data_IF_372197260470
#
_entry.id   IF_372197260470
#
_cell.length_a   1.000
_cell.length_b   1.000
_cell.length_c   1.000
_cell.angle_alpha   90.00
_cell.angle_beta   90.00
_cell.angle_gamma   90.00
#
_symmetry.space_group_name_H-M   'P 1'
#
loop_
_entity.id
_entity.type
_entity.pdbx_description
1 polymer ?
#
# COMPACT_ATOMS: atom_id res chain seq x y z
N UNK A 1 0.57 27.58 -11.61
CA UNK A 1 0.48 26.49 -11.89
C UNK A 1 -0.13 25.91 -10.62
N UNK A 2 -1.17 25.23 -10.64
CA UNK A 2 -2.13 24.53 -9.79
C UNK A 2 -1.18 23.53 -8.75
N UNK A 3 -0.59 23.70 -7.42
CA UNK A 3 0.00 22.76 -6.75
C UNK A 3 -1.06 21.94 -6.11
N UNK A 4 -1.17 20.54 -6.59
CA UNK A 4 -2.36 20.07 -6.31
C UNK A 4 -2.05 19.06 -4.68
N UNK A 5 -2.61 20.37 -3.64
CA UNK A 5 -2.36 19.37 -2.62
C UNK A 5 -2.91 18.48 -2.35
N UNK A 6 -2.55 17.28 -2.15
CA UNK A 6 -2.60 15.89 -2.06
C UNK A 6 -3.40 15.42 -0.84
N UNK A 7 -4.72 15.93 -0.66
CA UNK A 7 -5.61 15.95 0.73
C UNK A 7 -5.03 14.90 1.51
N UNK A 8 -4.09 15.23 2.55
CA UNK A 8 -4.54 14.70 3.61
C UNK A 8 -5.55 14.32 4.30
N UNK A 9 -6.11 13.18 4.49
CA UNK A 9 -7.32 12.48 5.37
C UNK A 9 -6.43 12.82 6.98
N UNK A 10 -7.22 13.56 7.60
CA UNK A 10 -6.83 13.57 9.34
C UNK A 10 -7.16 12.60 9.81
N UNK A 11 -7.03 11.06 9.78
CA UNK A 11 -6.86 10.19 11.36
C UNK A 11 -5.90 9.63 11.37
N UNK A 12 -5.20 10.11 12.20
CA UNK A 12 -4.08 9.73 12.00
C UNK A 12 -3.39 9.23 13.53
N UNK A 13 -3.73 8.03 13.93
CA UNK A 13 -4.14 7.36 15.15
C UNK A 13 -2.60 6.32 15.49
N UNK A 14 -1.75 6.40 14.29
CA UNK A 14 -0.43 5.13 14.90
C UNK A 14 0.53 6.12 13.55
N UNK A 15 1.73 4.88 14.03
CA UNK A 15 3.37 5.13 13.45
C UNK A 15 3.08 4.96 11.91
N UNK A 16 2.44 6.03 10.81
CA UNK A 16 1.98 5.80 10.03
C UNK A 16 2.38 5.22 8.93
N UNK A 17 1.89 3.73 8.60
CA UNK A 17 2.34 2.80 7.93
C UNK A 17 2.49 3.48 6.52
N UNK A 18 3.34 2.85 5.92
CA UNK A 18 4.19 3.38 4.28
C UNK A 18 2.71 3.46 3.23
N UNK A 19 2.03 2.49 3.62
CA UNK A 19 0.63 2.47 2.86
C UNK A 19 -0.62 1.86 3.56
N UNK A 20 -1.97 3.00 3.11
CA UNK A 20 -3.15 2.05 3.78
C UNK A 20 -3.94 1.60 2.61
N UNK A 21 -5.01 1.11 3.11
CA UNK A 21 -5.83 1.16 1.90
C UNK A 21 -6.76 2.01 1.11
N UNK A 22 -6.41 2.34 1.33
CA UNK A 22 -6.51 4.28 -0.10
C UNK A 22 -5.72 4.43 -1.26
N UNK A 23 -4.40 4.39 -0.37
CA UNK A 23 -2.69 4.16 -1.18
C UNK A 23 -3.17 2.91 -2.40
N UNK A 24 -2.95 1.67 -1.75
CA UNK A 24 -3.46 0.79 -2.76
C UNK A 24 -4.53 0.82 -3.52
N UNK A 25 -5.59 1.02 -3.41
CA UNK A 25 -6.88 1.46 -4.33
C UNK A 25 -6.41 2.43 -5.16
N UNK A 26 -5.72 3.43 -5.13
CA UNK A 26 -5.60 4.51 -6.06
C UNK A 26 -4.34 3.55 -6.54
N UNK A 27 -3.02 3.69 -6.00
CA UNK A 27 -1.82 2.59 -7.32
C UNK A 27 -2.31 1.98 -7.73
N UNK A 28 -2.93 1.06 -7.46
CA UNK A 28 -3.04 -0.53 -8.55
C UNK A 28 -4.15 -0.72 -8.52
N UNK A 29 -5.54 0.36 -8.97
CA UNK A 29 -6.38 0.47 -9.18
C UNK A 29 -7.96 -0.95 -9.01
N UNK A 30 -7.52 -0.68 -8.32
CA UNK A 30 -8.18 -2.47 -7.57
C UNK A 30 -9.79 -1.61 -6.31
N UNK A 31 -10.42 -2.64 -6.32
CA UNK A 31 -11.93 -2.31 -6.20
C UNK A 31 -11.40 -3.00 -4.36
N UNK A 32 -12.18 -2.04 -3.69
CA UNK A 32 -12.73 -2.85 -2.10
C UNK A 32 -13.03 -4.05 -1.99
N UNK A 33 -11.87 -5.08 -1.58
CA UNK A 33 -12.07 -6.12 -1.13
C UNK A 33 -10.81 -6.59 -0.64
N UNK A 34 -10.66 -8.12 -0.15
CA UNK A 34 -9.85 -9.03 0.32
C UNK A 34 -8.56 -9.07 0.24
N UNK A 35 -8.10 -9.00 -1.33
CA UNK A 35 -7.08 -8.61 -1.96
C UNK A 35 -5.97 -7.51 -1.54
N UNK A 36 -7.05 -6.17 -0.79
CA UNK A 36 -6.35 -5.04 -0.66
C UNK A 36 -5.75 -5.51 0.90
N UNK A 37 -6.31 -6.06 1.88
CA UNK A 37 -5.97 -7.05 3.14
C UNK A 37 -4.80 -7.79 3.04
N UNK A 38 -4.35 -8.44 2.23
CA UNK A 38 -3.54 -9.37 1.78
C UNK A 38 -2.20 -8.65 1.92
N UNK A 39 -2.39 -7.75 0.49
CA UNK A 39 -1.41 -6.41 0.48
C UNK A 39 -0.61 -5.47 1.55
N UNK A 40 -1.80 -5.50 2.22
CA UNK A 40 -1.42 -4.62 3.76
C UNK A 40 -1.19 -5.37 4.64
N UNK A 41 -1.28 -6.53 4.69
CA UNK A 41 -0.16 -7.65 5.45
C UNK A 41 0.99 -7.82 4.87
N UNK A 42 1.32 -7.98 3.90
CA UNK A 42 2.49 -8.37 3.42
C UNK A 42 3.12 -7.04 3.29
N UNK A 43 2.82 -5.95 3.31
CA UNK A 43 3.64 -4.77 3.81
C UNK A 43 4.00 -3.99 4.64
N UNK A 44 2.72 -4.65 6.05
CA UNK A 44 2.83 -4.06 7.11
C UNK A 44 3.64 -5.17 7.82
N UNK A 45 3.92 -6.57 7.43
CA UNK A 45 4.51 -7.48 7.39
C UNK A 45 6.64 -6.69 7.66
N UNK A 46 6.43 -6.23 6.12
CA UNK A 46 7.90 -6.00 5.70
C UNK A 46 8.28 -4.99 6.57
N UNK A 47 7.47 -3.93 6.61
CA UNK A 47 7.46 -2.46 7.69
C UNK A 47 8.06 -3.07 9.31
N UNK A 48 7.02 -3.63 9.50
CA UNK A 48 7.41 -4.21 11.37
C UNK A 48 9.28 -4.76 11.24
N UNK A 49 9.47 -5.25 10.29
CA UNK A 49 10.70 -6.12 10.06
C UNK A 49 11.75 -5.17 9.72
N UNK A 50 11.18 -4.11 9.28
CA UNK A 50 12.21 -3.21 8.50
C UNK A 50 13.13 -3.51 6.95
N UNK A 51 12.41 -4.63 6.30
CA UNK A 51 12.18 -4.90 5.28
C UNK A 51 11.75 -3.94 4.03
N UNK A 52 10.93 -3.24 4.42
CA UNK A 52 10.48 -2.17 3.67
C UNK A 52 10.90 -0.68 4.65
N UNK A 53 10.98 0.80 4.08
CA UNK A 53 11.32 1.70 5.37
C UNK A 53 10.89 2.89 4.27
N UNK A 54 10.33 2.76 3.51
CA UNK A 54 9.90 3.48 1.92
C UNK A 54 8.69 3.52 0.96
N UNK A 55 7.77 4.45 1.06
CA UNK A 55 6.74 4.04 0.58
C UNK A 55 7.19 3.39 -1.01
N UNK A 56 8.07 3.77 -1.63
CA UNK A 56 8.55 3.34 -2.72
C UNK A 56 9.06 1.84 -2.88
N UNK A 57 9.64 1.34 -1.74
CA UNK A 57 10.07 0.06 -1.71
C UNK A 57 8.17 -0.46 -0.58
N UNK A 58 7.59 -0.41 -0.34
CA UNK A 58 6.48 -0.40 -0.36
C UNK A 58 5.45 -0.98 -1.43
N UNK A 59 5.88 0.16 -2.28
CA UNK A 59 4.76 -0.15 -3.44
C UNK A 59 5.36 -1.14 -4.14
N UNK A 60 6.90 -1.15 -4.27
CA UNK A 60 7.55 -2.59 -5.23
C UNK A 60 7.02 -3.96 -4.69
N UNK A 61 7.16 -3.98 -3.33
CA UNK A 61 7.12 -4.89 -2.63
C UNK A 61 5.02 -5.61 -2.82
N UNK A 62 4.32 -4.50 -2.92
CA UNK A 62 3.06 -4.57 -3.16
C UNK A 62 2.99 -5.11 -4.87
N UNK A 63 3.07 -4.51 -5.72
CA UNK A 63 3.07 -4.72 -6.93
C UNK A 63 3.68 -6.35 -7.35
N UNK A 64 5.02 -6.74 -6.55
CA UNK A 64 5.60 -8.18 -6.63
C UNK A 64 4.06 -9.07 -6.42
N UNK A 65 3.84 -8.87 -4.92
CA UNK A 65 2.93 -9.93 -4.36
C UNK A 65 1.59 -10.07 -5.33
N UNK A 66 1.05 -8.57 -6.13
CA UNK A 66 0.49 -8.94 -7.21
C UNK A 66 0.42 -9.55 -8.16
N UNK A 67 1.84 -9.53 -8.94
CA UNK A 67 2.02 -10.22 -9.73
C UNK A 67 1.75 -11.81 -9.55
N UNK A 68 2.59 -12.16 -8.65
CA UNK A 68 2.58 -13.44 -7.79
C UNK A 68 0.87 -14.17 -7.88
N UNK A 69 0.17 -13.17 -7.54
CA UNK A 69 -1.08 -14.05 -7.25
C UNK A 69 -2.05 -14.03 -8.79
N UNK A 70 -2.03 -13.17 -9.51
CA UNK A 70 -2.18 -12.97 -10.91
C UNK A 70 -1.87 -14.04 -11.94
N UNK A 71 -0.87 -14.80 -11.69
CA UNK A 71 -0.19 -15.49 -12.12
C UNK A 71 -0.63 -17.15 -12.22
N UNK A 72 -1.64 -17.22 -11.25
CA UNK A 72 -2.05 -18.57 -10.83
C UNK A 72 -3.35 -19.38 -11.38
N UNK A 73 -4.05 -18.67 -12.05
CA UNK A 73 -4.89 -19.10 -12.65
C UNK A 73 -5.04 -20.09 -13.87
#
# INVERSE_FOLDING_TARGET
GQNIEHVTNPRRSHPRALLDGNDIMREFGLSPGPKIGDVLSVVGEAEATGKVNTIEEAVRLATQYLESEDGGA
#
